data_IF_736135753220
#
_entry.id   IF_736135753220
#
_cell.length_a   1.000
_cell.length_b   1.000
_cell.length_c   1.000
_cell.angle_alpha   90.00
_cell.angle_beta   90.00
_cell.angle_gamma   90.00
#
_symmetry.space_group_name_H-M   'P 1'
#
loop_
_entity.id
_entity.type
_entity.pdbx_description
1 polymer ?
#
# COMPACT_ATOMS: atom_id res chain seq x y z
N UNK A 1 22.04 -18.39 11.06
CA UNK A 1 23.19 -18.54 9.80
C UNK A 1 24.31 -18.39 10.24
N UNK A 2 25.15 -19.10 9.38
CA UNK A 2 26.55 -19.15 9.52
C UNK A 2 27.46 -18.18 8.76
N UNK A 3 28.40 -17.82 9.21
CA UNK A 3 28.95 -16.66 8.31
C UNK A 3 29.31 -16.81 6.80
N UNK A 4 29.27 -18.15 6.62
CA UNK A 4 30.03 -18.66 4.93
C UNK A 4 28.70 -18.46 4.57
N UNK A 5 26.91 -18.75 4.88
CA UNK A 5 25.71 -19.22 4.42
C UNK A 5 25.42 -17.38 4.33
N UNK A 6 25.71 -15.91 4.73
CA UNK A 6 25.34 -14.77 4.45
C UNK A 6 26.66 -15.15 3.32
N UNK A 7 27.62 -14.90 3.35
CA UNK A 7 28.39 -13.91 2.40
C UNK A 7 28.39 -15.37 1.22
N UNK A 8 28.04 -15.95 0.61
CA UNK A 8 27.51 -16.80 -0.02
C UNK A 8 26.18 -16.56 -0.62
N UNK A 9 25.14 -16.09 -0.12
CA UNK A 9 23.89 -15.24 -0.33
C UNK A 9 24.18 -13.94 -0.95
N UNK A 10 25.26 -12.59 -0.24
CA UNK A 10 25.60 -11.70 -0.39
C UNK A 10 26.11 -11.80 -2.11
N UNK A 11 26.79 -12.81 -2.60
CA UNK A 11 27.57 -13.10 -3.55
C UNK A 11 26.77 -13.35 -4.69
N UNK A 12 25.63 -14.37 -4.84
CA UNK A 12 24.70 -14.17 -5.27
C UNK A 12 23.79 -12.74 -5.57
N UNK A 13 23.27 -11.72 -4.37
CA UNK A 13 22.93 -10.39 -4.67
C UNK A 13 23.52 -9.78 -5.42
N UNK A 14 25.29 -9.76 -5.64
CA UNK A 14 25.82 -8.96 -6.41
C UNK A 14 25.97 -9.47 -7.91
N UNK A 15 25.53 -10.79 -8.36
CA UNK A 15 25.25 -11.12 -9.67
C UNK A 15 24.14 -10.90 -9.95
N UNK A 16 22.95 -10.75 -9.35
CA UNK A 16 21.60 -10.61 -10.03
C UNK A 16 21.21 -9.65 -10.72
N UNK A 17 21.09 -9.72 -11.44
CA UNK A 17 20.15 -8.77 -12.58
C UNK A 17 19.37 -7.69 -12.28
N UNK A 18 19.25 -6.59 -11.95
CA UNK A 18 18.58 -5.53 -11.74
C UNK A 18 17.23 -6.15 -12.94
N UNK A 19 15.90 -6.03 -12.03
CA UNK A 19 14.73 -6.26 -12.67
C UNK A 19 13.40 -6.43 -12.02
N UNK A 20 11.85 -6.49 -13.05
CA UNK A 20 11.09 -7.04 -12.48
C UNK A 20 10.79 -8.78 -11.69
N UNK A 21 12.06 -9.28 -12.15
CA UNK A 21 12.20 -10.55 -10.71
C UNK A 21 12.81 -10.87 -9.88
N UNK A 22 13.67 -9.56 -9.77
CA UNK A 22 14.85 -9.81 -9.04
C UNK A 22 14.75 -10.39 -7.41
N UNK A 23 13.54 -10.23 -6.83
CA UNK A 23 13.26 -11.13 -5.59
C UNK A 23 13.12 -12.49 -5.63
N UNK A 24 12.32 -12.83 -6.92
CA UNK A 24 12.01 -14.17 -7.56
C UNK A 24 13.16 -15.29 -7.92
N UNK A 25 14.28 -14.34 -8.63
CA UNK A 25 15.53 -14.86 -9.14
C UNK A 25 16.45 -15.15 -7.69
N UNK A 26 16.49 -14.24 -6.58
CA UNK A 26 17.18 -14.31 -5.55
C UNK A 26 16.73 -15.60 -4.71
N UNK A 27 15.57 -15.97 -4.48
CA UNK A 27 14.62 -17.13 -4.16
C UNK A 27 14.96 -16.63 -2.12
N UNK A 28 15.86 -17.63 -1.98
CA UNK A 28 16.20 -17.66 -0.34
C UNK A 28 17.83 -17.04 -0.35
N UNK A 29 18.33 -16.76 -1.62
CA UNK A 29 19.79 -16.26 -1.23
C UNK A 29 19.88 -15.10 -1.04
N UNK A 30 19.08 -14.50 0.09
CA UNK A 30 19.56 -12.87 0.26
C UNK A 30 18.51 -12.41 2.01
N UNK A 31 19.21 -11.37 2.36
CA UNK A 31 19.21 -11.15 3.79
C UNK A 31 18.34 -9.73 3.64
N UNK A 32 17.42 -9.66 4.55
CA UNK A 32 16.68 -8.21 4.59
C UNK A 32 16.81 -7.75 5.48
N UNK A 33 16.98 -6.86 6.23
CA UNK A 33 16.92 -6.37 7.96
C UNK A 33 15.53 -6.07 7.99
N UNK A 34 15.28 -5.79 9.52
CA UNK A 34 13.57 -5.03 9.63
C UNK A 34 13.99 -3.81 9.26
N UNK A 35 14.89 -2.89 9.29
CA UNK A 35 14.81 -1.47 8.78
C UNK A 35 14.15 -1.15 7.28
N UNK A 36 15.32 -2.64 6.19
CA UNK A 36 15.11 -2.63 5.04
C UNK A 36 13.67 -3.51 4.51
N UNK A 37 13.34 -4.05 5.26
CA UNK A 37 11.78 -4.76 5.24
C UNK A 37 10.99 -3.14 5.52
N UNK A 38 10.64 -2.20 5.92
CA UNK A 38 10.10 -1.52 6.31
C UNK A 38 10.32 -0.48 5.53
N UNK A 39 11.50 -0.17 5.18
CA UNK A 39 11.45 0.55 3.73
C UNK A 39 10.84 0.22 2.12
N UNK A 40 11.18 -1.09 2.27
CA UNK A 40 10.67 -2.12 1.07
C UNK A 40 8.88 -1.64 1.15
N UNK A 41 8.55 -1.58 2.11
CA UNK A 41 7.12 -1.75 3.03
C UNK A 41 6.36 -0.47 2.19
N UNK A 42 7.10 0.44 2.90
CA UNK A 42 6.82 1.90 2.55
C UNK A 42 6.90 2.08 0.46
N UNK A 43 7.44 1.34 0.28
CA UNK A 43 7.47 1.85 -1.55
C UNK A 43 6.50 1.20 -1.90
N UNK A 44 6.27 0.04 -1.57
CA UNK A 44 4.79 -1.06 -2.63
C UNK A 44 3.66 -0.25 -2.33
N UNK A 45 3.49 0.94 -1.40
CA UNK A 45 2.23 1.70 -1.54
C UNK A 45 2.03 3.21 -1.25
N UNK A 46 3.30 3.38 -2.15
CA UNK A 46 4.09 4.62 -2.33
C UNK A 46 3.58 4.93 -4.01
N UNK A 47 2.72 6.37 -4.22
CA UNK A 47 2.63 6.52 -5.96
C UNK A 47 3.92 6.90 -6.55
N UNK A 48 4.42 7.13 -7.64
CA UNK A 48 5.38 7.43 -8.28
C UNK A 48 5.32 8.84 -8.13
N UNK A 49 4.78 9.31 -7.79
CA UNK A 49 4.88 11.30 -7.49
C UNK A 49 5.83 11.11 -6.43
N UNK A 50 5.22 10.27 -5.39
CA UNK A 50 6.34 10.37 -3.88
C UNK A 50 7.36 9.84 -3.99
N UNK A 51 8.04 9.31 -5.44
CA UNK A 51 9.73 8.72 -5.21
C UNK A 51 10.31 9.93 -5.51
N UNK A 52 10.55 10.84 -5.95
CA UNK A 52 11.06 11.86 -5.99
C UNK A 52 11.49 12.45 -4.79
N UNK A 53 10.13 12.48 -4.14
CA UNK A 53 9.97 13.14 -2.79
C UNK A 53 10.79 12.38 -1.68
N UNK A 54 10.44 10.86 -1.72
CA UNK A 54 11.22 10.04 -1.08
C UNK A 54 12.70 10.29 -1.45
N UNK A 55 13.26 10.32 -2.71
CA UNK A 55 14.77 10.14 -2.54
C UNK A 55 15.26 11.38 -2.57
N UNK A 56 14.72 12.62 -2.52
CA UNK A 56 15.31 14.10 -2.07
C UNK A 56 15.34 14.13 -0.38
N UNK A 57 14.63 13.20 0.13
CA UNK A 57 14.72 12.68 1.98
C UNK A 57 15.30 12.16 1.99
N UNK A 58 16.17 11.56 1.47
CA UNK A 58 17.25 10.30 1.59
C UNK A 58 18.86 11.43 1.19
N UNK A 59 18.38 12.21 0.30
CA UNK A 59 19.88 12.85 -0.52
C UNK A 59 19.67 14.08 0.51
N UNK A 60 20.56 13.90 1.30
CA UNK A 60 21.03 15.08 2.47
C UNK A 60 21.44 16.16 2.05
N UNK A 61 22.48 16.07 1.13
CA UNK A 61 23.65 17.03 0.37
C UNK A 61 23.34 17.67 -0.63
N UNK A 62 22.61 17.17 -1.06
CA UNK A 62 21.22 17.38 -2.82
C UNK A 62 21.99 17.80 -3.83
N UNK A 63 22.83 15.95 -3.78
CA UNK A 63 23.93 15.91 -4.92
C UNK A 63 23.00 14.98 -6.03
N UNK A 64 22.11 14.64 -6.14
CA UNK A 64 21.11 13.73 -6.50
C UNK A 64 21.79 12.17 -6.88
N UNK A 65 22.22 11.71 -5.75
CA UNK A 65 22.93 10.91 -5.79
C UNK A 65 22.69 10.23 -4.17
N UNK A 66 22.51 9.11 -3.53
CA UNK A 66 22.67 8.41 -2.19
C UNK A 66 23.14 7.55 -1.97
N UNK A 67 24.37 7.91 -0.88
CA UNK A 67 25.51 7.18 0.07
C UNK A 67 25.23 6.11 0.58
N UNK A 68 25.97 4.82 0.97
CA UNK A 68 25.66 4.28 1.77
C UNK A 68 25.01 4.53 3.36
N UNK A 69 26.04 6.06 3.81
CA UNK A 69 25.52 6.64 4.78
C UNK A 69 24.65 7.02 5.02
N UNK A 70 23.98 7.86 3.69
CA UNK A 70 22.84 8.03 3.89
C UNK A 70 21.84 7.70 3.77
N UNK A 71 21.70 6.15 3.76
CA UNK A 71 20.24 4.76 3.53
C UNK A 71 20.89 4.80 4.98
N UNK A 72 21.87 5.15 5.79
CA UNK A 72 21.56 4.23 7.33
C UNK A 72 20.85 5.00 8.18
N UNK A 73 20.84 6.64 7.62
CA UNK A 73 20.14 7.60 8.43
C UNK A 73 18.73 7.29 8.83
N UNK A 74 18.24 6.95 7.25
CA UNK A 74 17.15 6.27 7.01
C UNK A 74 16.27 4.98 8.32
N UNK A 75 17.26 4.34 8.11
CA UNK A 75 17.36 2.96 8.94
C UNK A 75 17.22 3.62 10.80
N UNK A 76 18.00 4.23 10.71
CA UNK A 76 17.94 5.14 12.08
C UNK A 76 16.84 5.70 12.45
N UNK A 77 16.08 6.43 11.09
CA UNK A 77 14.87 7.29 11.63
C UNK A 77 13.86 6.05 11.37
N UNK A 78 13.99 5.26 10.82
CA UNK A 78 12.74 4.07 10.90
C UNK A 78 12.66 3.23 12.48
N UNK A 79 14.20 2.42 13.14
CA UNK A 79 13.92 2.39 14.13
C UNK A 79 13.56 3.05 15.28
N UNK A 80 13.88 4.10 15.29
CA UNK A 80 13.82 4.93 16.72
C UNK A 80 12.03 5.31 16.76
N UNK A 81 11.34 5.23 15.77
CA UNK A 81 9.75 4.87 15.80
C UNK A 81 8.94 3.94 16.37
N UNK A 82 9.58 3.05 16.48
CA UNK A 82 9.29 1.66 17.20
C UNK A 82 9.82 1.84 18.96
N UNK A 83 10.96 2.15 18.96
CA UNK A 83 11.55 2.55 20.23
C UNK A 83 11.18 3.43 21.13
N UNK A 84 9.82 4.32 20.53
CA UNK A 84 9.16 5.00 21.24
C UNK A 84 8.45 4.71 22.33
N UNK A 85 7.39 3.53 20.97
CA UNK A 85 6.59 2.50 21.70
C UNK A 85 6.80 1.25 22.31
N UNK A 86 8.25 1.08 22.77
CA UNK A 86 8.32 0.13 23.43
C UNK A 86 9.28 0.83 24.34
N UNK A 87 9.68 1.42 25.21
CA UNK A 87 9.73 1.26 27.21
C UNK A 87 9.80 2.85 27.99
N UNK A 88 9.07 2.69 28.83
CA UNK A 88 9.36 3.57 30.14
C UNK A 88 11.02 2.50 30.11
N UNK A 89 11.72 3.28 30.65
CA UNK A 89 13.32 3.15 31.22
C UNK A 89 14.07 1.89 30.94
N UNK A 90 15.12 2.55 30.18
CA UNK A 90 16.59 1.41 30.35
C UNK A 90 16.57 0.62 29.09
N UNK A 91 16.98 1.79 27.99
CA UNK A 91 18.21 1.61 27.15
C UNK A 91 18.66 2.26 26.35
N UNK A 92 19.46 3.43 26.87
CA UNK A 92 20.00 4.38 25.86
C UNK A 92 21.50 4.11 25.91
N UNK A 93 21.29 2.76 24.85
CA UNK A 93 22.53 2.22 23.81
C UNK A 93 22.42 1.95 22.83
N UNK A 94 22.33 2.25 21.61
CA UNK A 94 22.68 1.75 20.35
C UNK A 94 22.63 2.45 19.33
N UNK A 95 22.69 3.89 19.41
CA UNK A 95 23.42 5.07 17.89
C UNK A 95 24.76 5.20 17.82
N UNK A 96 25.50 4.28 18.36
CA UNK A 96 27.12 3.99 17.91
C UNK A 96 27.31 2.70 17.33
N UNK A 97 26.91 1.74 17.42
CA UNK A 97 27.07 -0.04 17.06
C UNK A 97 26.61 0.11 15.24
N UNK A 98 25.39 0.47 15.00
CA UNK A 98 24.93 0.82 13.70
C UNK A 98 25.88 0.63 12.92
N UNK A 99 26.70 1.85 12.93
CA UNK A 99 27.75 2.06 11.54
C UNK A 99 28.84 1.21 11.76
N UNK A 100 29.10 0.40 12.60
CA UNK A 100 30.24 -0.77 13.11
C UNK A 100 29.38 -2.25 13.00
N UNK A 101 28.26 -2.33 12.94
CA UNK A 101 27.89 -4.04 12.81
C UNK A 101 27.21 -4.41 10.76
N UNK A 102 28.86 -5.07 11.08
CA UNK A 102 29.21 -4.93 9.48
C UNK A 102 28.48 -6.54 9.20
N UNK A 103 27.35 -6.16 8.69
CA UNK A 103 26.73 -7.18 8.20
C UNK A 103 26.02 -6.93 6.78
N UNK A 104 26.57 -7.04 5.45
CA UNK A 104 26.13 -6.55 4.22
C UNK A 104 24.45 -7.33 4.62
N UNK A 105 23.82 -6.54 4.14
CA UNK A 105 22.49 -7.08 3.59
C UNK A 105 22.16 -6.96 1.76
N UNK A 106 20.78 -7.47 1.56
CA UNK A 106 21.08 -7.72 0.13
C UNK A 106 20.36 -6.47 -0.92
N UNK A 107 19.73 -5.04 0.31
CA UNK A 107 19.72 -3.63 -0.58
C UNK A 107 21.33 -3.25 -0.52
N UNK A 108 21.79 -3.02 0.67
CA UNK A 108 22.80 -2.40 0.62
C UNK A 108 24.15 -2.89 -0.19
N UNK A 109 24.21 -4.52 -0.73
CA UNK A 109 24.65 -4.29 -1.98
C UNK A 109 24.44 -4.48 -3.16
N UNK A 110 23.33 -4.55 -3.60
CA UNK A 110 22.42 -3.89 -4.91
C UNK A 110 22.78 -2.93 -5.01
N UNK A 111 21.98 -1.63 -4.05
CA UNK A 111 22.89 -0.18 -4.20
C UNK A 111 23.82 0.35 -4.41
N UNK A 112 24.56 -0.15 -3.55
CA UNK A 112 26.08 0.42 -2.80
C UNK A 112 27.20 -0.98 -3.56
N UNK A 113 27.28 -1.63 -3.85
CA UNK A 113 28.02 -2.91 -4.24
C UNK A 113 28.71 -3.42 -2.82
N UNK A 114 29.04 -4.47 -2.99
CA UNK A 114 29.94 -4.94 -1.45
C UNK A 114 30.58 -4.15 -0.54
N UNK A 115 31.80 -3.16 -1.44
CA UNK A 115 32.28 -2.54 -0.51
C UNK A 115 31.70 -0.98 -0.14
N UNK A 116 29.90 -0.70 -0.67
CA UNK A 116 29.73 0.46 0.30
C UNK A 116 30.07 1.40 -0.63
N UNK A 117 30.87 1.34 -1.51
CA UNK A 117 31.28 2.70 -2.38
C UNK A 117 30.55 3.20 -3.82
N UNK A 118 29.90 2.97 -4.24
CA UNK A 118 29.03 2.84 -4.93
C UNK A 118 27.79 3.95 -4.90
N UNK A 119 27.51 4.44 -5.74
CA UNK A 119 26.19 5.73 -5.32
C UNK A 119 25.07 5.10 -6.19
N UNK A 120 23.56 5.58 -5.30
CA UNK A 120 22.65 4.79 -5.91
C UNK A 120 21.82 6.69 -6.57
N UNK A 121 21.64 6.20 -7.84
CA UNK A 121 21.18 7.91 -8.40
C UNK A 121 19.57 7.23 -8.46
N UNK A 122 18.84 8.72 -8.59
CA UNK A 122 17.44 8.51 -8.79
C UNK A 122 17.08 7.71 -9.68
N UNK A 123 17.51 7.69 -10.78
CA UNK A 123 17.20 6.91 -12.37
C UNK A 123 17.15 5.17 -11.68
N UNK A 124 17.75 4.55 -10.78
CA UNK A 124 18.34 3.65 -10.36
C UNK A 124 17.10 3.10 -9.10
N UNK A 125 16.84 3.64 -8.42
CA UNK A 125 16.48 4.24 -7.33
C UNK A 125 14.93 3.89 -7.87
N UNK A 126 14.22 4.90 -8.55
CA UNK A 126 13.17 4.71 -9.77
C UNK A 126 13.39 3.46 -9.94
N UNK A 127 13.73 3.34 -11.09
CA UNK A 127 13.52 1.78 -11.57
C UNK A 127 13.40 0.57 -10.72
N UNK A 128 14.07 0.99 -9.51
CA UNK A 128 14.12 -0.94 -8.31
C UNK A 128 12.77 -0.62 -7.58
N UNK A 129 12.04 0.58 -7.31
CA UNK A 129 10.31 0.89 -6.75
C UNK A 129 9.66 0.45 -8.04
N UNK A 130 9.68 0.31 -8.88
CA UNK A 130 8.78 0.57 -10.32
C UNK A 130 9.03 -1.30 -10.76
N UNK A 131 9.85 -1.92 -10.45
CA UNK A 131 10.19 -3.43 -10.74
C UNK A 131 9.34 -4.13 -9.39
N UNK A 132 9.81 -3.33 -8.47
CA UNK A 132 9.42 -4.14 -6.44
C UNK A 132 7.79 -4.13 -6.45
N UNK A 133 7.10 -3.09 -7.17
CA UNK A 133 5.91 -3.51 -7.42
C UNK A 133 5.09 -3.93 -8.62
N UNK A 134 6.06 -3.80 -9.55
CA UNK A 134 5.83 -4.88 -10.24
C UNK A 134 5.61 -6.43 -10.32
N UNK A 135 6.49 -6.34 -9.37
CA UNK A 135 6.91 -8.16 -8.92
C UNK A 135 5.91 -8.18 -8.07
N UNK A 136 5.71 -7.78 -7.10
CA UNK A 136 4.47 -7.73 -6.09
C UNK A 136 3.58 -7.96 -6.92
N UNK A 137 3.20 -7.29 -8.05
CA UNK A 137 1.21 -7.47 -8.49
C UNK A 137 1.60 -8.65 -9.32
N UNK A 138 2.40 -9.26 -9.78
CA UNK A 138 2.39 -10.34 -10.61
C UNK A 138 2.26 -11.49 -10.07
N UNK A 139 3.36 -11.75 -8.51
CA UNK A 139 3.21 -12.75 -7.51
C UNK A 139 1.83 -12.84 -6.90
N UNK A 140 1.06 -11.83 -6.99
CA UNK A 140 -0.57 -11.65 -6.50
C UNK A 140 -1.51 -12.48 -7.53
N UNK A 141 -1.01 -11.39 -9.08
CA UNK A 141 -1.45 -12.04 -9.65
C UNK A 141 -1.61 -13.81 -9.91
N UNK A 142 -0.64 -14.14 -9.58
CA UNK A 142 -0.19 -15.52 -9.92
C UNK A 142 -0.69 -16.62 -9.16
N UNK A 143 -1.04 -15.89 -7.17
CA UNK A 143 -1.17 -16.35 -6.52
C UNK A 143 -3.02 -16.24 -6.64
N UNK A 144 -3.21 -14.96 -7.19
CA UNK A 144 -5.20 -15.34 -7.33
C UNK A 144 -5.45 -16.08 -8.33
N UNK A 145 -4.61 -15.49 -9.87
CA UNK A 145 -5.43 -16.77 -10.88
C UNK A 145 -4.91 -18.25 -10.91
N UNK A 146 -4.27 -18.44 -9.50
CA UNK A 146 -3.86 -19.86 -9.17
C UNK A 146 -2.67 -20.50 -10.35
N UNK A 147 -2.15 -19.71 -10.94
CA UNK A 147 -0.94 -19.75 -11.93
C UNK A 147 -1.45 -19.99 -13.76
N UNK A 148 -2.89 -19.46 -13.68
CA UNK A 148 -3.03 -19.19 -14.83
C UNK A 148 -2.98 -18.00 -15.41
N UNK A 149 -2.82 -17.98 -16.76
CA UNK A 149 -2.49 -16.16 -17.56
C UNK A 149 -3.45 -15.56 -17.55
N UNK A 150 -4.65 -15.56 -16.80
CA UNK A 150 -5.89 -15.22 -16.63
C UNK A 150 -6.33 -15.07 -15.50
N UNK A 151 -7.16 -14.30 -14.78
CA UNK A 151 -7.66 -14.68 -12.96
C UNK A 151 -9.14 -14.35 -13.73
N UNK A 152 -9.86 -14.69 -13.05
CA UNK A 152 -11.22 -14.90 -12.65
C UNK A 152 -12.07 -13.62 -12.30
N UNK A 153 -13.00 -13.13 -12.82
CA UNK A 153 -13.76 -11.92 -11.67
C UNK A 153 -13.78 -12.19 -10.29
N UNK A 154 -14.08 -13.37 -9.89
CA UNK A 154 -14.66 -14.02 -8.82
C UNK A 154 -13.35 -14.32 -7.79
N UNK A 155 -12.13 -14.67 -8.68
CA UNK A 155 -10.56 -14.43 -7.65
C UNK A 155 -10.15 -12.85 -7.91
N UNK A 156 -10.68 -12.14 -8.76
CA UNK A 156 -10.23 -11.15 -8.29
C UNK A 156 -10.99 -10.16 -7.07
N UNK A 157 -12.18 -10.70 -7.33
CA UNK A 157 -12.97 -10.24 -5.98
C UNK A 157 -12.75 -10.52 -4.64
N UNK A 158 -12.24 -11.91 -4.39
CA UNK A 158 -11.07 -12.19 -3.75
C UNK A 158 -10.06 -11.67 -3.13
N UNK A 159 -9.68 -11.61 -4.28
CA UNK A 159 -8.30 -10.50 -3.98
C UNK A 159 -9.05 -8.99 -3.49
N UNK A 160 -9.70 -8.55 -3.99
CA UNK A 160 -9.75 -6.88 -3.52
C UNK A 160 -10.51 -6.80 -2.53
N UNK A 161 -11.32 -8.06 -1.86
CA UNK A 161 -11.74 -8.29 -0.49
C UNK A 161 -10.97 -8.49 0.80
N UNK A 162 -9.49 -9.04 -0.03
CA UNK A 162 -8.74 -10.35 1.13
C UNK A 162 -8.50 -9.09 2.57
N UNK A 163 -8.56 -7.98 2.60
CA UNK A 163 -7.94 -7.38 3.71
C UNK A 163 -9.09 -6.06 4.41
N UNK A 164 -10.41 -6.71 3.99
CA UNK A 164 -11.87 -6.07 4.69
C UNK A 164 -12.49 -7.13 5.47
N UNK A 165 -13.06 -6.44 6.64
CA UNK A 165 -13.69 -7.32 7.48
C UNK A 165 -14.90 -8.46 7.17
N UNK A 166 -14.83 -9.73 7.51
CA UNK A 166 -15.76 -10.35 7.02
C UNK A 166 -17.23 -10.27 6.83
N UNK A 167 -17.75 -9.34 8.13
CA UNK A 167 -19.35 -8.83 8.64
C UNK A 167 -19.48 -7.66 7.18
N UNK A 168 -18.44 -6.91 6.53
CA UNK A 168 -18.79 -6.10 5.65
C UNK A 168 -19.08 -7.59 4.10
N UNK A 169 -18.46 -8.09 3.97
CA UNK A 169 -18.08 -8.95 3.08
C UNK A 169 -19.06 -9.93 2.37
N UNK A 170 -20.18 -10.60 3.33
CA UNK A 170 -21.23 -11.05 2.81
C UNK A 170 -22.36 -10.63 1.63
N UNK A 171 -22.63 -9.82 1.68
CA UNK A 171 -23.33 -8.36 0.83
C UNK A 171 -22.00 -8.56 -0.59
N UNK A 172 -21.06 -8.25 -0.34
CA UNK A 172 -20.12 -8.40 -1.77
C UNK A 172 -20.01 -9.33 -2.00
N UNK A 173 -19.87 -10.24 -1.96
CA UNK A 173 -19.96 -11.75 -1.94
C UNK A 173 -21.24 -12.75 -2.71
N UNK A 174 -22.50 -11.68 -2.65
CA UNK A 174 -24.00 -12.29 -2.44
C UNK A 174 -24.00 -11.51 -4.21
N UNK A 175 -23.23 -10.31 -4.07
CA UNK A 175 -23.09 -9.70 -5.51
C UNK A 175 -22.15 -10.07 -6.40
N UNK A 176 -20.99 -9.94 -6.08
CA UNK A 176 -19.94 -11.62 -6.86
C UNK A 176 -21.26 -12.94 -7.47
N UNK A 177 -21.60 -14.02 -6.72
CA UNK A 177 -22.46 -14.46 -7.29
C UNK A 177 -23.82 -14.44 -8.24
N UNK A 178 -24.40 -13.28 -7.78
CA UNK A 178 -25.95 -13.20 -8.63
C UNK A 178 -25.63 -12.59 -9.86
N UNK A 179 -24.07 -11.40 -9.75
CA UNK A 179 -24.14 -10.29 -11.29
C UNK A 179 -22.76 -10.84 -11.81
N UNK A 180 -22.17 -11.33 -11.11
CA UNK A 180 -20.96 -11.90 -12.03
C UNK A 180 -20.90 -12.82 -13.26
N UNK A 181 -20.78 -12.77 -14.61
CA UNK A 181 -21.59 -13.89 -15.38
C UNK A 181 -19.92 -14.74 -15.22
N UNK A 182 -20.33 -16.11 -15.21
CA UNK A 182 -19.27 -16.91 -15.23
C UNK A 182 -18.24 -17.16 -16.73
N UNK A 183 -17.37 -16.97 -16.53
CA UNK A 183 -16.27 -16.95 -17.95
C UNK A 183 -15.75 -15.66 -18.21
N UNK A 184 -16.20 -14.85 -17.42
CA UNK A 184 -15.19 -13.28 -17.62
C UNK A 184 -13.97 -13.42 -16.92
N UNK A 185 -13.33 -12.70 -17.56
CA UNK A 185 -11.70 -13.07 -17.13
C UNK A 185 -11.22 -11.30 -17.26
N UNK A 186 -9.79 -11.44 -16.20
CA UNK A 186 -9.06 -10.25 -16.05
C UNK A 186 -7.62 -10.64 -16.53
N UNK A 187 -7.77 -9.96 -17.44
CA UNK A 187 -5.90 -10.25 -17.93
C UNK A 187 -4.49 -9.54 -16.98
N UNK A 188 -3.54 -9.77 -16.90
CA UNK A 188 -2.54 -9.26 -16.00
C UNK A 188 -2.22 -7.75 -16.38
N UNK A 189 -2.33 -7.13 -17.68
CA UNK A 189 -2.39 -5.82 -18.07
C UNK A 189 -3.14 -4.82 -17.09
N UNK A 190 -4.38 -5.35 -17.22
CA UNK A 190 -5.89 -5.10 -16.61
C UNK A 190 -5.42 -4.64 -15.15
N UNK A 191 -5.39 -5.97 -14.36
CA UNK A 191 -4.80 -5.81 -13.06
C UNK A 191 -3.94 -5.10 -12.69
N UNK A 192 -2.49 -4.66 -13.42
CA UNK A 192 -1.65 -3.58 -13.13
C UNK A 192 -2.22 -2.39 -12.96
N UNK A 193 -2.91 -2.50 -14.31
CA UNK A 193 -3.68 -1.20 -14.58
C UNK A 193 -4.65 -0.15 -12.91
N UNK A 194 -4.88 -1.27 -12.51
CA UNK A 194 -5.83 -1.13 -11.69
C UNK A 194 -5.10 -1.26 -10.43
N UNK A 195 -3.92 -2.00 -10.05
CA UNK A 195 -3.26 -1.32 -8.85
C UNK A 195 -2.37 -0.18 -9.06
N UNK A 196 -2.29 0.35 -10.34
CA UNK A 196 -1.34 1.80 -10.50
C UNK A 196 -2.39 2.42 -10.42
N UNK A 197 -3.80 2.65 -10.65
CA UNK A 197 -4.97 3.45 -9.35
C UNK A 197 -5.02 3.13 -8.36
N UNK A 198 -5.03 1.57 -8.30
CA UNK A 198 -5.25 1.68 -6.22
C UNK A 198 -3.77 2.61 -5.63
N UNK A 199 -2.91 2.60 -6.18
CA UNK A 199 -1.97 3.48 -5.47
C UNK A 199 -1.78 5.06 -5.59
N UNK A 200 -2.71 5.76 -6.68
CA UNK A 200 -2.87 6.94 -6.68
C UNK A 200 -4.64 7.36 -6.46
N UNK A 201 -5.28 6.46 -5.18
CA UNK A 201 -6.27 6.36 -4.39
C UNK A 201 -6.78 7.40 -3.68
N UNK A 202 -5.53 8.17 -2.92
CA UNK A 202 -5.68 9.69 -2.51
C UNK A 202 -5.76 10.95 -3.51
N UNK A 203 -5.32 10.96 -4.58
CA UNK A 203 -5.62 12.04 -5.68
C UNK A 203 -7.52 11.89 -6.19
N UNK A 204 -7.58 10.58 -6.54
CA UNK A 204 -8.89 10.09 -6.73
C UNK A 204 -9.87 10.47 -5.46
N UNK A 205 -9.48 10.56 -4.32
CA UNK A 205 -10.25 10.48 -3.32
C UNK A 205 -10.97 12.12 -3.40
N UNK A 206 -9.67 12.75 -3.74
CA UNK A 206 -10.04 14.47 -3.77
C UNK A 206 -11.19 14.25 -4.65
N UNK A 207 -10.94 13.77 -6.72
CA UNK A 207 -12.04 13.90 -7.10
C UNK A 207 -13.60 13.77 -6.62
N UNK A 208 -13.73 12.37 -6.17
CA UNK A 208 -14.70 11.60 -5.55
C UNK A 208 -15.46 12.50 -4.42
N UNK A 209 -14.47 13.37 -3.38
CA UNK A 209 -14.94 13.83 -2.67
C UNK A 209 -15.56 15.27 -3.00
N UNK A 210 -15.31 15.94 -4.19
CA UNK A 210 -16.23 16.98 -4.99
C UNK A 210 -17.44 16.71 -5.79
N UNK A 211 -18.07 15.69 -5.98
CA UNK A 211 -19.00 14.99 -6.51
C UNK A 211 -19.77 14.77 -5.19
N UNK A 212 -19.46 14.36 -4.31
CA UNK A 212 -19.86 14.15 -2.94
C UNK A 212 -20.65 15.43 -1.89
N UNK A 213 -19.76 16.56 -2.51
CA UNK A 213 -19.98 17.78 -2.00
C UNK A 213 -21.06 18.49 -2.72
N UNK A 214 -21.13 18.07 -4.36
CA UNK A 214 -21.66 18.51 -5.15
C UNK A 214 -23.09 17.90 -4.86
N UNK A 215 -23.45 16.84 -4.08
CA UNK A 215 -24.91 15.90 -4.46
C UNK A 215 -24.80 15.12 -5.72
N UNK A 216 -23.96 14.56 -6.01
CA UNK A 216 -23.97 14.33 -7.59
C UNK A 216 -23.36 13.08 -7.76
N UNK A 217 -24.58 11.91 -7.92
CA UNK A 217 -23.67 10.15 -8.02
C UNK A 217 -23.19 10.17 -8.98
N UNK A 218 -21.63 9.01 -8.39
CA UNK A 218 -21.21 9.22 -9.38
C UNK A 218 -21.39 7.62 -10.14
N UNK A 219 -21.61 8.06 -11.48
CA UNK A 219 -21.99 6.97 -12.55
C UNK A 219 -20.39 6.40 -13.17
N UNK A 220 -20.66 5.47 -14.40
CA UNK A 220 -19.36 4.88 -15.10
C UNK A 220 -18.69 5.86 -15.73
N UNK A 221 -19.29 6.75 -16.38
CA UNK A 221 -18.76 8.11 -17.39
C UNK A 221 -17.56 8.66 -15.69
N UNK A 222 -18.22 9.58 -15.04
CA UNK A 222 -17.72 9.93 -14.07
C UNK A 222 -16.54 9.45 -12.69
N UNK A 223 -16.83 7.92 -12.99
CA UNK A 223 -15.87 7.35 -12.40
C UNK A 223 -14.60 7.14 -13.67
N UNK A 224 -14.56 6.79 -14.36
CA UNK A 224 -13.46 6.59 -15.28
C UNK A 224 -13.06 7.28 -15.80
N UNK A 225 -13.47 8.80 -16.05
CA UNK A 225 -13.03 9.87 -15.99
C UNK A 225 -12.24 10.58 -14.63
N UNK A 226 -12.47 10.32 -13.87
CA UNK A 226 -12.29 10.59 -12.18
C UNK A 226 -10.09 9.39 -12.40
N UNK A 227 -11.16 8.75 -12.33
CA UNK A 227 -9.30 7.75 -12.89
C UNK A 227 -8.69 8.18 -13.93
N UNK A 228 -9.06 8.82 -14.75
CA UNK A 228 -7.98 9.11 -15.90
C UNK A 228 -7.27 10.17 -15.74
N UNK A 229 -8.19 10.65 -14.72
CA UNK A 229 -7.30 12.50 -13.62
C UNK A 229 -6.89 12.12 -12.94
N UNK A 230 -6.65 11.10 -12.01
CA UNK A 230 -5.83 10.95 -10.90
C UNK A 230 -4.41 9.64 -11.67
N UNK A 231 -4.63 8.96 -12.28
CA UNK A 231 -3.53 8.33 -12.96
C UNK A 231 -3.33 7.93 -14.43
N UNK A 232 -3.71 9.22 -15.28
CA UNK A 232 -3.47 9.36 -16.65
C UNK A 232 -3.72 8.28 -17.39
N UNK A 233 -4.30 7.47 -16.41
CA UNK A 233 -5.06 6.13 -17.38
C UNK A 233 -5.99 5.71 -16.94
N UNK A 234 -6.82 4.88 -18.39
CA UNK A 234 -7.95 4.24 -18.26
C UNK A 234 -7.86 3.02 -17.66
N UNK A 235 -9.35 2.69 -17.07
CA UNK A 235 -9.51 0.86 -16.74
C UNK A 235 -10.01 0.64 -17.85
N UNK A 236 -9.89 -0.55 -18.35
CA UNK A 236 -11.18 -1.22 -19.53
C UNK A 236 -12.37 -1.39 -18.63
N UNK A 237 -13.33 -1.37 -19.48
CA UNK A 237 -14.75 -0.93 -19.21
C UNK A 237 -15.26 -2.86 -18.26
N UNK A 238 -14.70 -3.89 -19.16
CA UNK A 238 -14.31 -4.81 -17.92
C UNK A 238 -13.95 -4.68 -16.75
N UNK A 239 -13.02 -4.11 -16.17
CA UNK A 239 -13.06 -3.91 -14.76
C UNK A 239 -13.55 -3.30 -13.87
N UNK A 240 -14.42 -2.28 -14.81
CA UNK A 240 -15.17 -1.00 -14.73
C UNK A 240 -16.58 -1.84 -14.08
N UNK A 241 -17.00 -2.27 -15.01
CA UNK A 241 -18.19 -2.98 -14.72
C UNK A 241 -18.25 -4.25 -13.67
N UNK A 242 -16.71 -4.63 -13.09
CA UNK A 242 -16.58 -5.84 -12.11
C UNK A 242 -16.90 -5.11 -10.80
N UNK A 243 -15.99 -3.60 -10.75
CA UNK A 243 -15.71 -3.05 -9.74
C UNK A 243 -17.43 -2.81 -9.24
N UNK A 244 -18.23 -2.28 -10.33
CA UNK A 244 -19.95 -1.48 -10.12
C UNK A 244 -20.43 -2.52 -9.53
N UNK A 245 -20.33 -4.04 -9.91
CA UNK A 245 -21.39 -4.72 -9.56
C UNK A 245 -20.99 -5.48 -8.04
N UNK A 246 -19.50 -4.89 -7.78
CA UNK A 246 -19.30 -4.98 -6.67
C UNK A 246 -19.90 -4.29 -5.51
N UNK A 247 -19.84 -3.27 -5.87
CA UNK A 247 -19.67 -2.51 -4.65
C UNK A 247 -21.21 -1.70 -4.96
N UNK A 248 -21.61 -1.82 -5.97
CA UNK A 248 -23.20 -1.51 -5.92
C UNK A 248 -23.99 -2.13 -5.06
N UNK A 249 -24.46 -1.35 -3.56
CA UNK A 249 -25.11 -2.18 -3.00
C UNK A 249 -26.63 -1.79 -3.01
N UNK A 250 -26.95 -0.59 -3.64
CA UNK A 250 -28.74 0.14 -3.73
C UNK A 250 -28.86 -0.27 -5.25
N UNK A 251 -27.81 -0.90 -6.39
CA UNK A 251 -28.29 -1.32 -7.56
C UNK A 251 -28.80 -0.40 -8.48
N UNK A 252 -28.39 1.49 -8.09
CA UNK A 252 -28.54 2.69 -8.87
C UNK A 252 -27.32 3.04 -9.43
N UNK A 253 -26.61 2.00 -10.35
CA UNK A 253 -25.41 2.11 -11.04
C UNK A 253 -24.58 3.20 -10.34
N UNK A 254 -24.64 3.81 -9.41
CA UNK A 254 -23.59 4.86 -8.99
C UNK A 254 -22.54 3.97 -7.86
N UNK A 255 -21.49 4.80 -7.58
CA UNK A 255 -20.72 4.42 -6.57
C UNK A 255 -20.33 5.15 -5.62
N UNK A 256 -20.83 5.15 -4.27
CA UNK A 256 -20.69 5.60 -3.11
C UNK A 256 -19.28 5.70 -2.40
N UNK A 257 -18.82 7.22 -2.43
CA UNK A 257 -17.60 7.13 -1.73
C UNK A 257 -16.95 6.46 -0.56
N UNK A 258 -18.09 6.07 0.43
CA UNK A 258 -17.68 5.33 1.63
C UNK A 258 -17.46 4.19 1.43
N UNK A 259 -18.23 3.93 0.79
CA UNK A 259 -17.86 1.64 0.26
C UNK A 259 -17.03 1.85 -0.59
N UNK A 260 -17.05 2.24 -1.69
CA UNK A 260 -15.63 1.73 -2.30
C UNK A 260 -14.44 2.24 -1.63
N UNK A 261 -13.88 3.35 -1.10
CA UNK A 261 -12.88 3.55 -0.44
C UNK A 261 -12.12 3.36 0.53
N UNK A 262 -13.45 3.01 1.67
CA UNK A 262 -13.31 2.18 2.60
C UNK A 262 -12.08 0.90 2.57
N UNK A 263 -12.61 0.12 1.69
CA UNK A 263 -12.41 -1.10 1.18
C UNK A 263 -11.32 -1.27 -0.14
N UNK A 264 -11.15 -0.45 -0.45
CA UNK A 264 -9.65 -0.33 -1.18
C UNK A 264 -8.80 0.70 -0.62
N UNK A 265 -8.60 0.75 0.27
CA UNK A 265 -8.06 2.02 1.27
C UNK A 265 -7.34 0.89 1.97
N UNK A 266 -8.22 -0.28 2.56
CA UNK A 266 -7.85 -1.45 3.55
C UNK A 266 -6.87 -2.36 2.66
N UNK A 267 -6.92 -2.84 1.27
CA UNK A 267 -6.60 -2.79 0.47
C UNK A 267 -5.13 -2.60 0.32
N UNK A 268 -5.10 -0.91 -0.19
CA UNK A 268 -4.31 -0.83 -0.17
C UNK A 268 -2.48 -0.76 1.07
N UNK A 269 -3.27 -0.40 2.22
CA UNK A 269 -2.39 -0.89 3.58
C UNK A 269 -2.35 -2.39 3.80
N UNK A 270 -2.73 -3.24 2.82
CA UNK A 270 -2.35 -4.70 3.45
C UNK A 270 -2.48 -5.41 4.51
N UNK A 271 -3.29 -5.02 5.36
CA UNK A 271 -3.62 -5.05 6.99
C UNK A 271 -2.56 -4.41 7.60
N UNK A 272 -1.91 -4.02 7.18
CA UNK A 272 -0.55 -3.16 8.23
C UNK A 272 -0.66 -2.13 8.72
N UNK A 273 -2.02 -1.22 8.74
CA UNK A 273 -2.35 0.10 9.65
C UNK A 273 -3.54 -0.97 10.41
N UNK A 274 -3.22 -1.32 11.51
CA UNK A 274 -3.80 -1.43 13.26
C UNK A 274 -4.24 -0.59 13.26
N UNK A 275 -5.29 0.40 12.93
CA UNK A 275 -6.55 1.23 14.22
C UNK A 275 -5.52 0.96 15.43
N UNK A 276 -5.03 1.87 15.71
CA UNK A 276 -3.91 2.11 17.13
C UNK A 276 -5.65 1.80 18.04
N UNK A 277 -5.62 0.68 19.28
CA UNK A 277 -6.63 0.64 19.73
C UNK A 277 -6.63 1.91 20.89
N UNK A 278 -7.63 2.70 20.74
CA UNK A 278 -7.37 4.16 21.67
C UNK A 278 -7.63 3.43 22.52
N UNK A 279 -8.02 2.56 22.95
CA UNK A 279 -7.88 2.03 24.84
C UNK A 279 -9.37 2.82 25.36
N UNK A 280 -8.88 3.10 26.80
CA UNK A 280 -10.31 4.27 27.44
C UNK A 280 -10.44 4.86 26.83
N UNK A 281 -9.19 5.94 26.07
CA UNK A 281 -9.66 7.53 25.24
C UNK A 281 -10.56 6.80 23.97
N UNK A 282 -10.65 6.03 23.65
CA UNK A 282 -11.26 5.50 22.43
C UNK A 282 -12.51 5.42 23.02
N UNK A 283 -12.63 4.87 24.07
CA UNK A 283 -14.18 4.46 24.65
C UNK A 283 -14.71 5.82 25.23
N UNK A 284 -14.06 6.74 25.65
CA UNK A 284 -14.85 8.22 26.25
C UNK A 284 -14.55 9.11 24.90
N UNK A 285 -14.00 8.86 23.95
CA UNK A 285 -14.15 9.28 22.78
C UNK A 285 -15.43 9.26 21.90
N UNK A 286 -16.01 7.79 21.59
CA UNK A 286 -17.11 7.26 21.57
C UNK A 286 -18.20 7.54 22.47
N UNK A 287 -18.37 7.37 23.81
CA UNK A 287 -19.02 7.58 24.62
C UNK A 287 -19.66 9.38 24.56
N UNK A 288 -18.58 10.35 24.03
CA UNK A 288 -18.43 11.73 24.03
C UNK A 288 -19.40 12.03 22.70
N UNK A 289 -18.93 11.19 21.73
CA UNK A 289 -19.36 11.30 20.41
C UNK A 289 -21.04 10.83 20.41
N UNK A 290 -21.95 9.91 20.69
CA UNK A 290 -22.47 9.33 20.73
C UNK A 290 -23.90 10.28 21.47
N UNK A 291 -22.96 10.53 22.67
CA UNK A 291 -24.04 11.26 23.62
C UNK A 291 -24.24 12.54 23.30
N UNK A 292 -23.12 13.31 22.32
CA UNK A 292 -23.26 14.68 21.81
C UNK A 292 -24.35 14.74 20.71
N UNK A 293 -24.11 13.54 19.84
CA UNK A 293 -25.35 13.19 18.78
C UNK A 293 -26.54 12.66 19.06
N UNK A 294 -27.08 12.31 20.23
CA UNK A 294 -28.21 11.78 20.89
C UNK A 294 -28.65 13.52 21.60
N UNK A 295 -27.83 14.39 22.12
CA UNK A 295 -28.14 15.52 22.92
C UNK A 295 -28.92 16.22 21.97
N UNK A 296 -28.09 16.24 20.39
CA UNK A 296 -28.61 17.00 19.00
C UNK A 296 -29.73 16.76 18.56
N UNK A 297 -29.76 15.36 18.57
CA UNK A 297 -31.30 14.82 18.20
C UNK A 297 -32.31 15.23 18.97
N UNK A 298 -32.26 14.70 20.42
CA UNK A 298 -33.04 15.04 21.51
C UNK A 298 -34.00 16.53 21.23
N UNK A 299 -32.31 17.85 21.00
CA UNK A 299 -32.96 19.17 21.11
C UNK A 299 -33.41 19.26 19.47
N UNK A 300 -33.25 18.88 18.35
CA UNK A 300 -33.68 19.36 17.36
C UNK A 300 -35.48 18.72 17.23
N UNK A 301 -35.69 17.56 18.10
CA UNK A 301 -37.35 17.40 18.17
C UNK A 301 -38.04 18.64 19.41
N UNK A 302 -37.13 18.70 20.62
CA UNK A 302 -37.82 19.17 21.19
C UNK A 302 -37.72 21.12 21.54
N UNK A 303 -36.69 21.70 20.75
CA UNK A 303 -36.72 23.09 20.37
C UNK A 303 -36.22 23.78 21.99
N UNK A 304 -36.03 23.39 22.90
CA UNK A 304 -35.15 23.60 24.16
C UNK A 304 -33.99 23.03 24.28
N UNK A 305 -32.91 23.69 25.28
CA UNK A 305 -31.73 23.50 25.51
C UNK A 305 -31.52 22.84 26.54
N UNK A 306 -31.22 22.01 26.66
CA UNK A 306 -30.71 20.97 28.09
C UNK A 306 -29.83 21.45 28.82
N UNK A 307 -29.44 22.62 28.65
CA UNK A 307 -28.04 23.36 29.02
C UNK A 307 -29.24 24.93 29.44
#
# INVERSE_FOLDING_TARGET
>A
VSSKEVDAALLCVAKAKPGPTFFRDLGDKGLISYAEYLFLLTILTKPQTGFRIAFKMLDTDGNEQVEKKEFFKLQRIIGKEDDVKTAGEETIFRGAELESCGVNTMLLVHFFGKEGKEKLRYSEFFRFMENLQTEVQEMEFVKFSKGLSVMRKEDFAEWLLYFTDEENNEIYWQNVKDRIEAGENISLEEFKTFCKFTNNLEDFSIAMQMFTVANRPVKRAEFKRAVKVATGQELSDNVLDTIFKIFDLDGDDCLSHSEFLGVVRNRIHRGLRVPQQQGIQGYWKCVKRESIKGAKEVWKQTGKSPF
#
